data_IF_140520591198
#
_entry.id   IF_140520591198
#
_cell.length_a   1.000
_cell.length_b   1.000
_cell.length_c   1.000
_cell.angle_alpha   90.00
_cell.angle_beta   90.00
_cell.angle_gamma   90.00
#
_symmetry.space_group_name_H-M   'P 1'
#
loop_
_entity.id
_entity.type
_entity.pdbx_description
1 polymer ?
#
# COMPACT_ATOMS: atom_id res chain seq x y z
N UNK A 1 7.40 -29.89 -1.60
CA UNK A 1 8.27 -28.23 -1.45
C UNK A 1 7.42 -27.26 -0.54
N UNK A 2 8.39 -26.83 0.36
CA UNK A 2 7.71 -25.82 1.33
C UNK A 2 7.08 -24.68 0.47
N UNK A 3 5.32 -24.45 0.39
CA UNK A 3 4.66 -23.48 -0.17
C UNK A 3 4.77 -22.35 0.89
N UNK A 4 6.15 -21.56 0.10
CA UNK A 4 6.37 -20.10 1.47
C UNK A 4 5.36 -18.82 1.00
N UNK A 5 4.86 -18.60 1.79
CA UNK A 5 3.36 -17.62 1.89
C UNK A 5 4.48 -16.35 1.24
N UNK A 6 4.24 -15.26 -0.15
CA UNK A 6 4.71 -14.50 -0.66
C UNK A 6 4.82 -12.81 0.56
N UNK A 7 6.09 -12.48 0.41
CA UNK A 7 5.80 -11.58 1.40
C UNK A 7 5.09 -9.75 0.89
N UNK A 8 4.59 -9.24 1.62
CA UNK A 8 4.08 -7.98 1.12
C UNK A 8 5.64 -7.14 0.68
N UNK A 9 5.49 -5.69 -0.01
CA UNK A 9 6.38 -4.95 -0.79
C UNK A 9 6.75 -3.83 0.85
N UNK A 10 8.41 -3.27 0.94
CA UNK A 10 8.42 -3.03 2.23
C UNK A 10 9.31 -3.91 3.27
N UNK A 11 9.12 -5.07 2.60
CA UNK A 11 9.61 -6.25 4.19
C UNK A 11 10.47 -7.38 3.12
N UNK A 12 11.28 -7.75 3.75
CA UNK A 12 12.28 -9.10 3.63
C UNK A 12 11.88 -9.92 4.73
N UNK A 13 13.29 -11.07 4.42
CA UNK A 13 13.39 -12.22 5.42
C UNK A 13 14.72 -11.83 5.61
N UNK A 14 14.97 -11.86 7.38
CA UNK A 14 16.68 -12.13 7.53
C UNK A 14 17.06 -13.78 7.56
N UNK A 15 18.02 -14.02 8.05
CA UNK A 15 18.62 -15.32 7.84
C UNK A 15 18.28 -16.16 8.82
N UNK A 16 17.28 -15.32 9.88
CA UNK A 16 16.35 -16.55 10.92
C UNK A 16 14.91 -16.64 10.48
N UNK A 17 14.55 -16.33 8.79
CA UNK A 17 13.64 -16.26 8.09
C UNK A 17 12.01 -15.45 8.84
N UNK A 18 12.54 -14.71 9.45
CA UNK A 18 11.69 -13.78 10.32
C UNK A 18 11.38 -12.73 9.36
N UNK A 19 9.93 -11.98 9.59
CA UNK A 19 9.70 -10.67 8.35
C UNK A 19 10.84 -9.41 9.44
N UNK A 20 11.36 -8.81 8.40
CA UNK A 20 12.09 -7.45 8.69
C UNK A 20 11.63 -6.31 7.73
N UNK A 21 11.99 -5.19 8.30
CA UNK A 21 11.45 -3.76 7.62
C UNK A 21 12.38 -3.85 6.40
N UNK A 22 12.36 -3.77 5.18
CA UNK A 22 13.44 -3.19 3.83
C UNK A 22 13.20 -2.01 3.49
N UNK A 23 14.27 -1.04 4.49
CA UNK A 23 13.82 0.85 4.56
C UNK A 23 13.50 1.11 3.21
N UNK A 24 14.39 0.78 2.28
CA UNK A 24 14.34 1.78 0.95
C UNK A 24 12.64 1.39 0.52
N UNK A 25 12.18 0.03 0.47
CA UNK A 25 10.52 -0.04 0.14
C UNK A 25 10.04 0.31 0.77
N UNK A 26 10.22 0.45 2.55
CA UNK A 26 9.35 0.84 3.34
C UNK A 26 9.03 2.75 2.96
N UNK A 27 9.96 2.80 2.92
CA UNK A 27 10.01 4.24 2.63
C UNK A 27 8.96 4.77 1.26
N UNK A 28 9.02 3.64 0.28
CA UNK A 28 7.89 3.90 -0.90
C UNK A 28 6.91 3.61 -0.48
N UNK A 29 6.68 2.45 0.70
CA UNK A 29 5.19 2.92 1.03
C UNK A 29 4.94 3.53 1.66
N UNK A 30 5.56 3.88 2.81
CA UNK A 30 5.64 5.53 3.25
C UNK A 30 4.84 6.47 2.27
N UNK A 31 5.70 6.78 1.33
CA UNK A 31 5.38 7.86 0.28
C UNK A 31 4.34 7.54 -0.49
N UNK A 32 3.72 6.32 -0.95
CA UNK A 32 2.35 6.20 -1.67
C UNK A 32 1.09 6.37 -0.51
N UNK A 33 1.36 6.11 0.92
CA UNK A 33 0.15 6.33 1.83
C UNK A 33 0.42 8.16 1.94
N UNK A 34 1.13 8.76 2.17
CA UNK A 34 0.99 9.78 1.90
C UNK A 34 0.79 10.68 1.21
N UNK A 35 1.21 10.55 -0.39
CA UNK A 35 1.01 10.95 -1.44
C UNK A 35 -0.90 10.74 -1.06
N UNK A 36 -0.97 9.98 -1.50
CA UNK A 36 -2.60 9.41 -1.04
C UNK A 36 -4.17 9.87 0.17
N UNK A 37 -2.97 10.51 1.51
CA UNK A 37 -3.57 10.79 2.39
C UNK A 37 -3.93 12.35 1.74
N UNK A 38 -2.72 12.68 1.43
CA UNK A 38 -3.08 14.10 0.67
C UNK A 38 -3.79 14.62 -0.64
N UNK A 39 -4.66 13.39 -1.31
CA UNK A 39 -5.69 13.54 -1.74
C UNK A 39 -5.31 12.78 -3.67
N UNK A 40 -4.13 12.53 -3.59
CA UNK A 40 -3.67 12.07 -5.21
C UNK A 40 -4.42 10.69 -5.25
N UNK A 41 -4.57 10.93 -6.58
CA UNK A 41 -5.14 9.62 -7.44
C UNK A 41 -4.49 8.78 -7.77
N UNK A 42 -4.98 7.30 -7.55
CA UNK A 42 -3.92 6.15 -8.03
C UNK A 42 -2.79 6.95 -9.05
N UNK A 43 -3.42 7.03 -10.43
CA UNK A 43 -2.74 7.60 -11.41
C UNK A 43 -1.50 8.71 -11.00
N UNK A 44 -2.15 9.66 -10.18
CA UNK A 44 -0.74 10.52 -10.01
C UNK A 44 0.28 10.30 -9.20
N UNK A 45 0.07 9.11 -8.16
CA UNK A 45 0.98 8.64 -7.29
C UNK A 45 1.88 8.11 -8.46
N UNK A 46 1.23 6.49 -9.38
CA UNK A 46 2.05 6.43 -10.27
C UNK A 46 3.06 6.81 -11.22
N UNK A 47 1.91 8.18 -11.47
CA UNK A 47 3.40 9.00 -12.08
C UNK A 47 4.42 9.53 -11.28
N UNK A 48 4.19 9.84 -10.18
CA UNK A 48 5.16 10.35 -9.01
C UNK A 48 6.40 8.99 -9.27
N UNK A 49 5.60 8.08 -8.67
CA UNK A 49 6.84 6.88 -8.82
C UNK A 49 7.67 6.83 -10.04
N UNK A 50 6.84 6.71 -10.92
CA UNK A 50 7.41 6.80 -12.54
C UNK A 50 8.59 7.86 -12.67
N UNK A 51 8.30 9.11 -12.23
CA UNK A 51 9.29 10.08 -12.42
C UNK A 51 10.57 10.31 -11.47
N UNK A 52 10.08 9.97 -9.94
CA UNK A 52 11.74 9.42 -9.47
C UNK A 52 12.10 8.08 -10.00
N UNK A 53 11.70 7.44 -11.07
CA UNK A 53 12.56 6.07 -11.23
C UNK A 53 12.41 5.00 -10.48
N UNK A 54 11.24 5.17 -9.79
CA UNK A 54 11.14 3.82 -8.52
C UNK A 54 10.67 2.83 -9.38
N UNK A 55 11.83 1.62 -8.88
CA UNK A 55 10.92 0.45 -9.73
C UNK A 55 9.38 -0.19 -9.23
N UNK A 56 8.69 -0.68 -9.50
CA UNK A 56 7.67 -1.63 -8.88
C UNK A 56 8.17 -3.26 -8.24
N UNK A 57 7.31 -3.70 -7.37
CA UNK A 57 7.90 -4.17 -7.27
C UNK A 57 8.17 -5.98 -7.64
N UNK A 58 7.74 -5.91 -9.09
CA UNK A 58 7.93 -6.79 -10.29
C UNK A 58 9.33 -6.08 -11.36
N UNK A 59 9.81 -5.07 -10.70
CA UNK A 59 10.97 -4.66 -11.45
C UNK A 59 10.62 -3.78 -12.19
N UNK A 60 9.04 -3.19 -12.87
CA UNK A 60 8.90 -2.29 -14.11
C UNK A 60 8.71 -1.13 -13.98
N UNK A 61 8.73 0.24 -14.37
CA UNK A 61 9.25 1.17 -14.80
C UNK A 61 7.73 2.03 -13.92
N UNK A 62 6.64 1.87 -14.23
CA UNK A 62 5.21 1.87 -14.07
C UNK A 62 4.33 0.85 -12.82
N UNK A 63 4.26 2.09 -12.19
CA UNK A 63 3.18 1.46 -10.78
C UNK A 63 1.82 1.37 -11.22
N UNK A 64 1.56 0.15 -11.79
CA UNK A 64 -0.13 -0.30 -11.82
C UNK A 64 -1.26 0.17 -10.83
N UNK A 65 -1.71 0.66 -11.30
CA UNK A 65 -2.84 1.33 -10.13
C UNK A 65 -3.23 0.24 -9.55
N UNK A 66 -3.90 -1.15 -10.06
CA UNK A 66 -3.62 -2.10 -8.87
C UNK A 66 -2.52 -2.35 -7.83
N UNK A 67 -1.34 -2.25 -8.24
CA UNK A 67 -0.12 -2.30 -7.25
C UNK A 67 -0.58 -1.70 -6.40
N UNK A 68 -1.13 -0.81 -6.52
CA UNK A 68 -0.61 1.16 -5.39
C UNK A 68 -1.74 1.03 -4.90
N UNK A 69 -3.31 0.61 -5.30
CA UNK A 69 -4.52 0.26 -4.50
C UNK A 69 -4.44 -0.93 -3.29
N UNK A 70 -3.15 -2.07 -3.90
CA UNK A 70 -3.15 -3.36 -3.25
C UNK A 70 -2.24 -2.92 -1.50
N UNK A 71 -1.33 -2.51 -1.88
CA UNK A 71 -0.59 -1.38 -1.42
C UNK A 71 -1.25 -0.60 0.18
N UNK A 72 -2.14 0.24 -0.53
CA UNK A 72 -2.95 1.10 0.20
C UNK A 72 -3.91 0.47 1.20
N UNK A 73 -4.29 -1.08 0.60
CA UNK A 73 -5.38 -1.99 1.18
C UNK A 73 -5.06 -2.87 2.35
N UNK A 74 -3.35 -2.78 2.09
CA UNK A 74 -2.65 -3.78 2.62
C UNK A 74 -2.45 -3.67 4.59
N UNK A 75 -3.60 -4.38 5.28
CA UNK A 75 -3.10 -4.33 6.94
C UNK A 75 -1.79 -4.78 7.69
N UNK A 76 -1.13 -5.52 6.40
CA UNK A 76 0.23 -5.72 7.50
C UNK A 76 1.16 -4.60 7.46
N UNK A 77 1.14 -3.22 7.08
CA UNK A 77 1.93 -2.42 6.89
C UNK A 77 1.56 -0.94 8.52
N UNK A 78 0.39 -1.86 9.32
CA UNK A 78 0.09 -1.44 10.67
C UNK A 78 0.62 -1.99 11.68
N UNK A 79 1.16 -3.35 11.15
CA UNK A 79 2.27 -4.32 12.38
C UNK A 79 1.14 -5.03 12.52
N UNK A 80 1.72 -6.11 13.01
CA UNK A 80 1.16 -7.58 13.93
C UNK A 80 2.41 -8.26 14.34
N UNK A 81 1.70 -9.68 14.33
CA UNK A 81 2.34 -10.36 15.07
C UNK A 81 3.83 -11.02 14.40
N UNK A 82 4.01 -11.14 13.13
CA UNK A 82 4.72 -11.71 12.28
C UNK A 82 5.33 -9.85 11.12
N UNK A 83 4.33 -8.93 11.24
CA UNK A 83 4.83 -8.49 10.16
C UNK A 83 5.35 -6.44 11.00
N UNK A 84 6.84 -6.22 11.10
CA UNK A 84 6.72 -5.30 11.94
C UNK A 84 6.30 -3.80 11.40
N UNK A 85 5.47 -2.85 12.27
CA UNK A 85 4.82 -1.83 12.06
C UNK A 85 5.76 -0.64 10.80
N UNK A 86 5.22 -0.04 9.65
CA UNK A 86 5.97 0.75 8.42
C UNK A 86 4.93 1.97 8.65
N UNK A 87 3.78 1.81 9.10
CA UNK A 87 2.43 2.79 8.51
C UNK A 87 1.90 2.70 9.97
N UNK A 88 1.70 3.91 10.77
CA UNK A 88 0.97 4.51 12.01
C UNK A 88 -0.61 4.38 11.91
N UNK A 89 -1.09 4.57 13.02
CA UNK A 89 -3.02 4.49 12.70
C UNK A 89 -3.04 5.74 12.33
N UNK A 90 -2.75 6.77 12.53
CA UNK A 90 -2.88 8.27 11.73
C UNK A 90 -3.28 8.00 10.34
N UNK A 91 -2.25 8.17 9.88
CA UNK A 91 -2.06 7.86 8.34
C UNK A 91 -2.49 6.60 7.71
N UNK A 92 -2.57 5.62 8.36
CA UNK A 92 -3.53 4.29 7.94
C UNK A 92 -4.67 4.97 8.08
N UNK A 93 -5.21 5.86 8.73
CA UNK A 93 -6.80 6.31 8.93
C UNK A 93 -7.16 7.28 7.62
N UNK A 94 -6.20 8.32 7.98
CA UNK A 94 -6.11 9.28 6.72
C UNK A 94 -6.30 8.67 5.29
N UNK A 95 -5.41 7.50 4.91
CA UNK A 95 -5.55 7.09 3.77
C UNK A 95 -6.76 6.31 3.29
N UNK A 96 -7.94 5.55 4.30
CA UNK A 96 -8.92 4.54 4.43
C UNK A 96 -10.02 5.59 4.54
N UNK A 97 -9.73 7.23 5.33
CA UNK A 97 -10.73 7.67 4.96
C UNK A 97 -11.45 8.72 3.57
N UNK A 98 -9.91 9.17 2.63
CA UNK A 98 -10.20 9.42 1.62
C UNK A 98 -10.53 7.90 0.56
N UNK A 99 -10.19 7.08 1.01
CA UNK A 99 -10.91 5.90 -0.22
C UNK A 99 -12.26 6.02 0.48
N UNK A 100 -12.79 6.05 0.95
CA UNK A 100 -14.55 6.01 1.68
C UNK A 100 -15.23 6.74 1.49
N UNK A 101 -14.47 8.10 1.41
CA UNK A 101 -14.90 9.57 0.41
C UNK A 101 -15.40 9.45 -0.46
N UNK A 102 -14.67 8.53 -1.87
CA UNK A 102 -14.20 8.40 -3.13
C UNK A 102 -16.11 7.96 -3.75
N UNK A 103 -16.30 9.00 -4.58
CA UNK A 103 -17.29 9.10 -5.30
C UNK A 103 -18.00 7.80 -6.11
N UNK A 104 -16.81 6.63 -5.90
CA UNK A 104 -17.23 5.42 -6.37
C UNK A 104 -17.95 4.52 -5.35
N UNK A 105 -16.99 4.45 -4.20
CA UNK A 105 -17.32 3.82 -2.75
C UNK A 105 -18.75 4.70 -2.15
N UNK A 106 -19.19 5.86 -2.33
CA UNK A 106 -20.25 6.26 -2.08
C UNK A 106 -21.52 5.92 -2.90
N UNK A 107 -21.63 5.49 -3.86
CA UNK A 107 -22.08 5.09 -5.25
C UNK A 107 -22.72 3.72 -4.53
N UNK A 108 -21.31 2.92 -4.71
CA UNK A 108 -21.09 1.43 -4.67
C UNK A 108 -22.52 1.50 -2.73
N UNK A 109 -21.84 1.83 -1.89
CA UNK A 109 -22.84 1.94 -0.37
C UNK A 109 -23.97 2.45 -0.52
N UNK A 110 -24.75 3.34 -1.56
CA UNK A 110 -26.15 3.75 -2.09
C UNK A 110 -26.87 2.50 -3.04
N UNK A 111 -26.17 1.84 -3.90
CA UNK A 111 -26.54 1.21 -4.02
C UNK A 111 -27.09 -0.68 -3.49
N UNK A 112 -26.36 -0.76 -2.54
CA UNK A 112 -26.52 -1.73 -1.32
C UNK A 112 -27.71 -1.98 -0.48
N UNK A 113 -27.54 -0.35 0.28
CA UNK A 113 -29.01 -0.34 1.01
C UNK A 113 -30.27 0.01 0.42
N UNK A 114 -30.94 -0.19 -1.35
CA UNK A 114 -32.09 0.37 -1.91
C UNK A 114 -32.92 -1.29 -2.40
N UNK A 115 -32.03 -2.21 -1.85
CA UNK A 115 -32.19 -3.56 -1.75
C UNK A 115 -33.12 -4.57 -0.99
#
# INVERSE_FOLDING_TARGET
MSNQKRISFGYTRNALKEIVIYEEQAEVVKLIFELYSLGQSLSDISKHLEIYHIPSPSNKTVWGRQIINNVLSNENYCGNCDYPQIINEELWNAAQNKKNNSSYSMRYSRSKASV
#
